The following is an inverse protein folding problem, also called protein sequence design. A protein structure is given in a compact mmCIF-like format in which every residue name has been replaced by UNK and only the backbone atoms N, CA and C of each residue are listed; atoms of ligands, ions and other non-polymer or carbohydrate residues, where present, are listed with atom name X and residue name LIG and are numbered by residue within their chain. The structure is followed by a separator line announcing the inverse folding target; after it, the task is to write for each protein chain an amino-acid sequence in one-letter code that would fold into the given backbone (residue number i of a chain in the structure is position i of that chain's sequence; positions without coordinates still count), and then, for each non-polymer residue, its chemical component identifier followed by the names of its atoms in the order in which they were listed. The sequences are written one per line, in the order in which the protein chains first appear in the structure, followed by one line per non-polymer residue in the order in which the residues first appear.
data_IF_815357006598
#
_entry.id   IF_815357006598
#
_cell.length_a   1.000
_cell.length_b   1.000
_cell.length_c   1.000
_cell.angle_alpha   90.00
_cell.angle_beta   90.00
_cell.angle_gamma   90.00
#
_symmetry.space_group_name_H-M   'P 1'
#
loop_
_entity.id
_entity.type
_entity.pdbx_description
1 polymer ?
#
# COMPACT_ATOMS: atom_id res chain seq x y z
N UNK A 1 -17.10 -60.86 52.47
CA UNK A 1 -16.69 -59.88 51.10
C UNK A 1 -17.15 -58.49 51.16
N UNK A 2 -16.90 -58.10 53.09
CA UNK A 2 -17.34 -56.78 53.33
C UNK A 2 -15.27 -55.90 53.35
N UNK A 3 -15.16 -57.11 53.89
CA UNK A 3 -13.47 -56.59 53.99
C UNK A 3 -12.59 -56.00 53.17
N UNK A 4 -13.11 -56.39 51.21
CA UNK A 4 -12.08 -56.36 50.71
C UNK A 4 -12.61 -54.99 49.83
N UNK A 5 -13.70 -54.90 49.80
CA UNK A 5 -14.35 -53.41 49.83
C UNK A 5 -14.51 -52.07 50.58
N UNK A 6 -14.48 -52.21 51.77
CA UNK A 6 -13.64 -51.39 52.79
C UNK A 6 -12.52 -51.13 52.71
N UNK A 7 -11.12 -52.01 51.90
CA UNK A 7 -9.90 -51.70 52.14
C UNK A 7 -9.64 -50.83 50.47
N UNK A 8 -10.60 -51.24 49.39
CA UNK A 8 -10.07 -50.62 48.47
C UNK A 8 -11.21 -49.11 48.29
N UNK A 9 -12.39 -48.83 49.15
CA UNK A 9 -12.49 -47.77 49.62
C UNK A 9 -11.55 -46.87 50.28
N UNK A 10 -11.13 -47.35 51.15
CA UNK A 10 -9.30 -46.37 51.69
C UNK A 10 -8.77 -46.52 51.42
N UNK A 11 -8.39 -46.93 50.42
CA UNK A 11 -6.94 -46.55 49.46
C UNK A 11 -7.62 -45.55 48.33
N UNK A 12 -8.70 -45.87 47.88
CA UNK A 12 -8.86 -44.60 47.18
C UNK A 12 -9.32 -43.17 47.78
N UNK A 13 -9.99 -43.40 48.99
CA UNK A 13 -10.29 -42.44 49.34
C UNK A 13 -8.51 -41.32 50.03
N UNK A 14 -8.17 -42.41 50.30
CA UNK A 14 -6.64 -41.61 51.09
C UNK A 14 -5.48 -41.31 49.77
N UNK A 15 -5.93 -41.71 48.60
CA UNK A 15 -5.17 -41.51 47.23
C UNK A 15 -5.39 -39.91 46.92
N UNK A 16 -6.87 -40.21 46.85
CA UNK A 16 -7.31 -38.65 46.74
C UNK A 16 -7.48 -37.11 47.77
N UNK A 17 -7.22 -37.73 48.72
CA UNK A 17 -6.63 -36.78 49.69
C UNK A 17 -5.09 -36.52 49.13
N UNK A 18 -4.38 -37.58 48.95
CA UNK A 18 -3.08 -37.00 48.62
C UNK A 18 -2.91 -36.28 47.92
N UNK A 19 -3.47 -36.23 46.38
CA UNK A 19 -3.55 -35.64 45.35
C UNK A 19 -4.13 -34.30 45.36
N UNK A 20 -5.16 -34.08 46.47
CA UNK A 20 -5.81 -32.68 46.95
C UNK A 20 -4.63 -32.14 48.13
N UNK A 21 -3.77 -32.56 48.70
CA UNK A 21 -2.71 -32.02 49.54
C UNK A 21 -1.84 -31.67 48.43
N UNK A 22 -1.24 -32.09 47.36
CA UNK A 22 -0.58 -31.74 46.77
C UNK A 22 -0.53 -30.83 45.57
N UNK A 23 -2.58 -30.50 45.60
CA UNK A 23 -2.81 -29.13 44.64
C UNK A 23 -3.30 -27.87 46.29
N UNK A 24 -3.09 -28.43 47.07
CA UNK A 24 -3.62 -27.25 48.02
C UNK A 24 -1.46 -26.58 48.20
N UNK A 25 -1.11 -25.32 47.56
CA UNK A 25 -0.18 -24.82 47.38
C UNK A 25 0.87 -24.83 48.52
N UNK A 26 1.97 -25.00 48.29
CA UNK A 26 3.15 -25.02 49.70
C UNK A 26 2.75 -23.61 50.12
N UNK A 27 2.75 -23.00 51.81
CA UNK A 27 2.71 -21.76 52.21
C UNK A 27 4.07 -21.12 51.55
N UNK A 28 4.05 -19.83 51.75
CA UNK A 28 4.85 -19.25 50.74
C UNK A 28 6.36 -18.86 50.76
N UNK A 29 7.12 -20.03 50.18
CA UNK A 29 8.20 -20.46 50.12
C UNK A 29 8.63 -19.73 49.32
N UNK A 30 10.01 -18.97 49.50
CA UNK A 30 10.26 -18.24 48.43
C UNK A 30 11.58 -18.76 48.02
N UNK A 31 11.01 -19.34 46.96
CA UNK A 31 11.74 -20.32 45.74
C UNK A 31 12.06 -19.66 44.40
N UNK A 32 12.99 -19.91 43.80
CA UNK A 32 12.51 -19.51 42.22
C UNK A 32 11.77 -20.07 41.72
N UNK A 33 10.42 -19.29 40.89
CA UNK A 33 9.47 -19.84 39.88
C UNK A 33 10.35 -20.02 38.75
N UNK A 34 9.88 -20.92 37.75
CA UNK A 34 10.34 -21.18 36.57
C UNK A 34 10.01 -20.46 35.49
N UNK A 35 11.25 -19.98 34.67
CA UNK A 35 10.81 -18.82 33.59
C UNK A 35 9.66 -18.97 32.82
N UNK A 36 9.12 -18.17 32.31
CA UNK A 36 7.83 -17.84 31.72
C UNK A 36 8.20 -17.51 30.16
N UNK A 37 8.33 -18.30 29.70
CA UNK A 37 8.36 -18.76 27.97
C UNK A 37 6.99 -17.56 27.14
N UNK A 38 7.52 -16.73 27.18
CA UNK A 38 6.01 -15.86 25.69
C UNK A 38 6.26 -16.91 24.08
N UNK A 39 5.15 -17.18 23.53
CA UNK A 39 5.50 -17.77 22.27
C UNK A 39 4.05 -16.64 21.65
N UNK A 40 5.40 -16.58 20.73
CA UNK A 40 4.81 -15.84 19.32
C UNK A 40 4.09 -16.33 18.65
N UNK A 41 3.09 -15.56 17.87
CA UNK A 41 2.34 -16.45 17.05
C UNK A 41 3.38 -16.58 16.13
N UNK A 42 2.75 -17.39 15.31
CA UNK A 42 3.23 -18.07 14.02
C UNK A 42 3.10 -17.23 13.00
N UNK A 43 4.02 -17.20 11.84
CA UNK A 43 4.03 -16.22 10.90
C UNK A 43 3.18 -16.67 9.75
N UNK A 44 2.10 -15.74 9.38
CA UNK A 44 1.22 -16.13 8.34
C UNK A 44 1.62 -16.67 7.22
N UNK A 45 1.14 -17.90 6.64
CA UNK A 45 1.40 -18.67 5.27
C UNK A 45 2.00 -17.84 4.17
N UNK A 46 2.50 -17.31 3.55
CA UNK A 46 2.22 -16.13 2.42
C UNK A 46 1.92 -17.43 0.66
N UNK A 47 1.44 -16.77 0.03
CA UNK A 47 1.55 -17.86 -1.22
C UNK A 47 2.91 -17.52 -1.84
N UNK A 48 3.32 -18.65 -2.49
CA UNK A 48 4.07 -19.26 -3.46
C UNK A 48 4.30 -17.60 -4.62
N UNK A 49 5.49 -16.99 -4.61
CA UNK A 49 5.88 -16.05 -5.43
C UNK A 49 5.84 -15.85 -6.66
N UNK A 50 6.44 -16.87 -6.89
CA UNK A 50 5.66 -17.19 -8.68
C UNK A 50 3.94 -16.52 -9.35
N UNK A 51 3.21 -17.40 -8.31
CA UNK A 51 1.72 -16.34 -8.39
C UNK A 51 1.31 -15.45 -8.17
N UNK A 52 2.05 -14.44 -7.22
CA UNK A 52 1.98 -13.17 -6.69
C UNK A 52 2.22 -12.33 -8.34
N UNK A 53 3.83 -12.68 -8.41
CA UNK A 53 4.01 -12.25 -9.86
C UNK A 53 3.41 -12.34 -11.28
N UNK A 54 2.86 -13.62 -11.27
CA UNK A 54 1.94 -14.01 -12.45
C UNK A 54 0.66 -13.01 -12.69
N UNK A 55 0.03 -13.01 -11.37
CA UNK A 55 -1.19 -11.91 -11.45
C UNK A 55 -0.81 -10.55 -11.45
N UNK A 56 0.52 -9.98 -10.73
CA UNK A 56 1.13 -8.68 -11.10
C UNK A 56 1.29 -8.30 -12.54
N UNK A 57 1.62 -9.15 -13.70
CA UNK A 57 2.12 -8.94 -14.77
C UNK A 57 0.57 -9.16 -15.51
N UNK A 58 -0.61 -9.92 -14.85
CA UNK A 58 -2.02 -10.22 -15.71
C UNK A 58 -2.74 -8.41 -15.41
N UNK A 59 -2.16 -7.84 -14.18
CA UNK A 59 -2.65 -6.32 -13.64
C UNK A 59 -2.36 -5.46 -14.92
N UNK A 60 -1.14 -5.47 -15.47
CA UNK A 60 -0.29 -4.43 -16.33
C UNK A 60 -0.96 -4.96 -17.32
N UNK A 61 -1.30 -5.93 -17.96
CA UNK A 61 -1.57 -6.33 -18.98
C UNK A 61 -2.84 -5.16 -20.12
N UNK A 62 -3.19 -4.70 -19.51
CA UNK A 62 -4.57 -3.35 -20.00
C UNK A 62 -3.83 -2.65 -20.55
N UNK A 63 -2.55 -2.04 -19.71
CA UNK A 63 -1.92 -1.03 -20.40
C UNK A 63 -0.81 -1.44 -21.97
N UNK A 64 -0.64 -2.30 -21.79
CA UNK A 64 -0.19 -2.80 -23.04
C UNK A 64 -1.26 -2.65 -24.19
N UNK A 65 -2.47 -3.22 -24.02
CA UNK A 65 -3.39 -3.18 -25.00
C UNK A 65 -3.70 -2.06 -25.38
N UNK A 66 -4.02 -0.86 -24.42
CA UNK A 66 -4.29 0.71 -24.34
C UNK A 66 -3.37 1.34 -25.62
N UNK A 67 -2.30 1.05 -25.35
CA UNK A 67 -0.68 1.39 -25.93
C UNK A 67 -0.34 0.93 -27.76
N UNK A 68 -1.11 -0.31 -27.41
CA UNK A 68 -1.14 -1.07 -28.91
C UNK A 68 -2.55 -0.45 -29.69
N UNK A 69 -3.48 -0.12 -28.69
CA UNK A 69 -5.04 0.36 -29.27
C UNK A 69 -4.58 1.95 -30.03
N UNK A 70 -4.19 2.62 -29.11
CA UNK A 70 -3.52 3.79 -29.65
C UNK A 70 -2.79 4.09 -30.86
N UNK A 71 -1.62 2.64 -31.30
CA UNK A 71 -0.61 2.81 -32.35
C UNK A 71 -1.68 2.47 -33.77
N UNK A 72 -2.98 1.23 -33.20
CA UNK A 72 -3.61 1.45 -34.54
C UNK A 72 -4.50 2.26 -35.12
N UNK A 73 -4.86 3.44 -34.36
CA UNK A 73 -5.28 4.42 -34.54
C UNK A 73 -4.87 5.46 -34.95
N UNK A 74 -3.61 4.95 -34.96
CA UNK A 74 -2.71 6.14 -35.36
C UNK A 74 -1.93 7.40 -34.97
N UNK A 75 -2.85 7.21 -33.55
CA UNK A 75 -1.90 8.20 -32.02
C UNK A 75 -0.50 7.83 -31.66
N UNK A 76 0.02 7.63 -32.33
CA UNK A 76 2.43 7.84 -32.08
C UNK A 76 2.81 8.98 -30.90
N UNK A 77 2.87 8.43 -29.96
CA UNK A 77 3.40 9.79 -28.85
C UNK A 77 4.84 11.18 -29.81
N UNK A 78 4.94 10.53 -30.62
CA UNK A 78 5.74 11.75 -31.74
C UNK A 78 4.63 12.50 -32.34
N UNK A 79 3.34 12.17 -32.85
CA UNK A 79 2.04 13.07 -33.34
C UNK A 79 1.34 14.01 -32.30
N UNK A 80 1.33 13.17 -31.33
CA UNK A 80 0.77 13.39 -30.08
C UNK A 80 1.77 15.15 -29.63
N UNK A 81 2.93 14.90 -28.98
CA UNK A 81 3.83 15.75 -29.20
C UNK A 81 3.93 17.24 -30.01
N UNK A 82 3.82 16.62 -31.61
CA UNK A 82 4.33 17.66 -32.39
C UNK A 82 3.04 18.55 -32.68
N UNK A 83 1.69 18.07 -32.20
CA UNK A 83 0.70 18.83 -32.00
C UNK A 83 0.67 20.12 -30.73
N UNK A 84 1.18 19.23 -29.38
CA UNK A 84 1.56 19.84 -28.32
C UNK A 84 1.92 21.19 -28.85
N UNK A 85 3.60 20.61 -29.65
CA UNK A 85 4.33 21.81 -29.53
C UNK A 85 4.32 22.26 -31.05
N UNK A 86 3.41 22.61 -31.81
CA UNK A 86 2.48 23.46 -32.61
C UNK A 86 1.90 24.54 -32.85
N UNK A 87 3.34 26.08 -32.92
CA UNK A 87 2.87 27.07 -33.07
C UNK A 87 3.48 28.15 -31.90
N UNK A 88 3.62 29.42 -31.68
CA UNK A 88 4.02 29.86 -30.97
C UNK A 88 5.26 29.28 -29.23
N UNK A 89 6.08 29.81 -29.71
CA UNK A 89 7.69 29.20 -28.31
C UNK A 89 6.52 29.23 -27.02
N UNK A 90 6.14 30.29 -26.80
CA UNK A 90 5.08 30.74 -25.52
C UNK A 90 4.39 30.02 -24.93
N UNK A 91 3.21 29.21 -26.21
CA UNK A 91 2.55 28.18 -25.59
C UNK A 91 3.09 27.00 -25.40
N UNK A 92 4.01 26.33 -25.87
CA UNK A 92 5.06 25.13 -25.96
C UNK A 92 5.39 25.32 -24.34
N UNK A 93 5.77 26.46 -24.07
CA UNK A 93 6.61 26.62 -22.87
C UNK A 93 5.11 26.45 -21.31
N UNK A 94 4.26 27.23 -21.77
CA UNK A 94 2.92 26.80 -20.98
C UNK A 94 2.74 25.22 -20.75
N UNK A 95 2.35 24.68 -21.51
CA UNK A 95 2.18 23.14 -21.62
C UNK A 95 3.24 22.59 -21.34
N UNK A 96 4.33 22.65 -21.77
CA UNK A 96 5.66 21.99 -21.13
C UNK A 96 5.81 21.81 -19.48
N UNK A 97 5.36 23.41 -19.16
CA UNK A 97 5.55 23.92 -17.38
C UNK A 97 4.20 23.66 -16.82
N UNK A 98 3.19 23.17 -17.51
CA UNK A 98 1.88 22.13 -17.03
C UNK A 98 1.89 20.84 -16.66
N UNK A 99 2.64 19.87 -17.48
CA UNK A 99 3.17 18.26 -17.91
C UNK A 99 4.16 18.05 -16.93
N UNK A 100 5.09 19.14 -16.90
CA UNK A 100 6.20 19.03 -15.91
C UNK A 100 5.59 19.02 -14.54
N UNK A 101 4.47 20.29 -13.94
CA UNK A 101 4.26 20.06 -12.87
C UNK A 101 3.28 19.16 -12.35
N UNK A 102 2.52 18.59 -13.37
CA UNK A 102 1.79 16.86 -12.85
C UNK A 102 2.31 15.80 -12.81
N UNK A 103 3.98 15.66 -13.58
CA UNK A 103 5.03 14.90 -13.47
C UNK A 103 5.48 15.09 -12.02
N UNK A 104 5.76 16.36 -11.37
CA UNK A 104 6.18 16.47 -10.49
C UNK A 104 4.88 15.88 -9.13
N UNK A 105 3.64 16.02 -9.22
CA UNK A 105 2.91 15.54 -8.70
C UNK A 105 2.60 14.07 -8.68
N UNK A 106 2.73 13.61 -9.28
CA UNK A 106 3.09 11.93 -9.25
C UNK A 106 4.31 11.34 -8.94
N UNK A 107 5.39 12.17 -8.99
CA UNK A 107 6.65 11.78 -8.24
C UNK A 107 6.33 12.26 -6.77
N UNK A 108 5.16 12.78 -6.59
CA UNK A 108 5.46 13.49 -4.93
C UNK A 108 4.74 12.57 -4.68
N UNK A 109 3.60 11.91 -4.91
CA UNK A 109 3.22 10.80 -4.40
C UNK A 109 3.76 9.34 -4.35
N UNK A 110 4.90 9.54 -5.12
CA UNK A 110 5.54 8.21 -5.43
C UNK A 110 6.74 8.32 -3.81
N UNK A 111 7.03 9.24 -3.89
CA UNK A 111 8.05 10.20 -2.51
C UNK A 111 7.16 9.70 -1.24
N UNK A 112 5.91 9.81 -1.23
CA UNK A 112 5.05 9.64 -0.48
C UNK A 112 4.80 8.57 0.43
N UNK A 113 4.65 7.52 -1.30
CA UNK A 113 4.46 6.16 -0.53
C UNK A 113 5.85 5.76 -0.31
N UNK A 114 6.96 5.80 -1.04
CA UNK A 114 7.92 5.38 -0.20
C UNK A 114 8.80 6.27 1.24
N UNK A 115 9.10 7.55 1.32
CA UNK A 115 9.58 8.18 1.90
C UNK A 115 9.34 8.82 2.92
N UNK A 116 8.26 10.16 2.51
CA UNK A 116 7.73 11.15 3.07
C UNK A 116 6.45 10.64 4.31
N UNK A 117 6.36 11.92 5.36
CA UNK A 117 5.67 12.33 6.10
C UNK A 117 4.13 12.50 5.34
N UNK A 118 3.17 12.53 5.91
CA UNK A 118 1.95 13.36 6.11
C UNK A 118 1.92 14.36 5.60
N UNK A 119 2.83 15.21 6.66
CA UNK A 119 2.70 16.74 6.77
C UNK A 119 3.35 17.66 5.72
N UNK A 120 4.62 16.52 5.71
CA UNK A 120 5.73 17.14 4.62
C UNK A 120 5.07 17.06 3.31
N UNK A 121 4.56 16.01 2.73
CA UNK A 121 3.63 15.52 1.64
C UNK A 121 2.73 17.08 1.43
N UNK A 122 1.91 17.00 2.60
CA UNK A 122 0.78 17.71 2.83
C UNK A 122 1.23 19.73 2.22
N UNK A 123 2.74 19.99 2.70
CA UNK A 123 3.31 21.19 2.57
C UNK A 123 4.09 21.04 1.18
N UNK A 124 4.33 20.41 0.45
CA UNK A 124 4.83 20.40 -0.69
C UNK A 124 3.97 20.20 -2.25
N UNK A 125 3.06 19.05 -1.66
CA UNK A 125 1.23 19.44 -2.11
C UNK A 125 0.88 20.65 -2.31
N UNK A 126 0.83 21.34 -1.19
CA UNK A 126 0.47 22.83 -0.92
C UNK A 126 1.40 23.92 -1.73
N UNK A 127 2.28 24.18 -1.98
CA UNK A 127 3.22 24.47 -3.30
C UNK A 127 3.06 24.60 -4.21
N UNK A 128 3.02 22.93 -4.44
CA UNK A 128 3.49 22.52 -6.29
C UNK A 128 1.65 22.76 -6.92
N UNK A 129 0.73 22.30 -5.86
CA UNK A 129 -0.81 22.77 -6.57
C UNK A 129 -0.80 24.02 -7.25
N UNK A 130 -0.50 25.45 -6.04
CA UNK A 130 -0.37 26.69 -6.82
C UNK A 130 -0.09 26.92 -8.12
N UNK A 131 1.60 26.02 -7.99
CA UNK A 131 2.20 26.44 -9.70
C UNK A 131 1.28 25.23 -10.65
N UNK A 132 0.60 24.39 -10.27
CA UNK A 132 0.39 23.77 -11.10
C UNK A 132 -1.37 24.47 -11.95
N UNK A 133 -1.61 24.92 -10.86
CA UNK A 133 -2.89 26.01 -10.83
C UNK A 133 -2.97 26.89 -12.23
N UNK A 134 -1.34 27.50 -11.65
CA UNK A 134 -1.15 28.81 -12.63
C UNK A 134 -0.64 28.56 -14.04
N UNK A 135 0.23 27.49 -14.01
CA UNK A 135 0.79 26.64 -15.54
C UNK A 135 -0.18 25.83 -16.54
N UNK A 136 -1.47 25.19 -15.21
CA UNK A 136 -2.53 24.86 -16.19
C UNK A 136 -3.38 25.60 -16.75
N UNK A 137 -4.31 27.20 -15.74
CA UNK A 137 -5.15 27.91 -16.62
C UNK A 137 -3.88 28.51 -17.87
N UNK A 138 -3.02 28.64 -17.90
CA UNK A 138 -2.16 29.46 -18.98
C UNK A 138 -2.27 28.21 -20.24
N UNK A 139 -1.52 26.77 -19.75
CA UNK A 139 -1.71 26.05 -20.94
C UNK A 139 -3.17 25.76 -21.52
N UNK A 140 -4.26 25.75 -20.98
CA UNK A 140 -5.98 25.30 -21.34
C UNK A 140 -5.91 26.61 -21.83
N UNK A 141 -5.87 27.93 -21.07
CA UNK A 141 -6.19 29.51 -21.88
C UNK A 141 -5.86 28.86 -23.48
N UNK A 142 -3.99 29.02 -23.70
CA UNK A 142 -3.90 28.42 -24.80
C UNK A 142 -4.13 27.70 -25.93
N UNK A 143 -4.76 26.31 -25.66
CA UNK A 143 -5.31 25.73 -26.41
C UNK A 143 -6.80 25.96 -26.54
N UNK A 144 -7.70 26.69 -25.72
CA UNK A 144 -8.81 27.69 -26.72
C UNK A 144 -8.28 28.40 -27.74
N UNK A 145 -7.34 29.30 -27.45
CA UNK A 145 -6.75 30.23 -28.18
C UNK A 145 -7.14 29.83 -29.41
N UNK A 146 -5.90 28.64 -29.61
CA UNK A 146 -5.58 27.52 -30.81
C UNK A 146 -6.84 27.52 -31.60
N UNK A 147 -7.64 26.87 -30.97
CA UNK A 147 -8.88 26.05 -31.81
C UNK A 147 -9.94 27.38 -32.08
N UNK A 148 -9.96 28.79 -31.39
CA UNK A 148 -10.98 29.99 -31.81
C UNK A 148 -10.18 29.91 -33.17
N UNK A 149 -8.70 30.64 -33.57
CA UNK A 149 -8.13 31.34 -34.35
C UNK A 149 -8.20 30.05 -35.40
N UNK A 150 -8.32 28.94 -35.25
CA UNK A 150 -8.79 28.12 -36.38
C UNK A 150 -10.06 27.62 -37.04
N UNK A 151 -11.19 27.72 -35.84
CA UNK A 151 -12.66 28.50 -36.62
C UNK A 151 -12.71 29.93 -36.83
N UNK A 152 -11.88 30.41 -37.14
CA UNK A 152 -11.87 31.60 -38.04
C UNK A 152 -11.47 31.41 -39.67
N UNK A 153 -10.42 31.00 -39.83
CA UNK A 153 -10.14 30.32 -40.82
C UNK A 153 -10.45 29.42 -41.86
#
# INVERSE_FOLDING_TARGET
MTRTIMSVIGLVLAASIATLVQAAGDEDVFELQPEIHHVFREAEKMPPAAFSKLFALITLAPWLILVGGWLQIGYTPAKVISELTSGSTARTAYIASFLASLVGLEYLFYLYWTQLDLFQTLTYLGGLSIVTFFTGQRALSSIQTKRLVNEKK
#
